data_IF_088032091297
#
_entry.id   IF_088032091297
#
_cell.length_a   1.000
_cell.length_b   1.000
_cell.length_c   1.000
_cell.angle_alpha   90.00
_cell.angle_beta   90.00
_cell.angle_gamma   90.00
#
_symmetry.space_group_name_H-M   'P 1'
#
loop_
_entity.id
_entity.type
_entity.pdbx_description
1 polymer ?
#
# COMPACT_ATOMS: atom_id res chain seq x y z
N UNK A 1 13.48 7.48 -7.08
CA UNK A 1 13.17 6.88 -5.93
C UNK A 1 11.30 6.94 -5.76
N UNK A 2 10.00 5.78 -6.23
CA UNK A 2 9.25 6.87 -5.41
C UNK A 2 8.76 6.54 -3.85
N UNK A 3 7.74 7.06 -3.60
CA UNK A 3 7.67 7.27 -2.10
C UNK A 3 6.01 7.42 -2.34
N UNK A 4 5.24 6.59 -1.74
CA UNK A 4 3.71 6.47 -1.92
C UNK A 4 3.35 6.24 -0.57
N UNK A 5 2.22 6.70 -0.01
CA UNK A 5 1.50 6.48 1.03
C UNK A 5 0.27 5.91 0.23
N UNK A 6 -0.32 5.05 1.73
CA UNK A 6 -1.52 4.28 1.39
C UNK A 6 -2.60 4.47 1.93
N UNK A 7 -3.36 4.96 2.12
CA UNK A 7 -4.63 5.28 3.18
C UNK A 7 -5.87 4.42 2.86
N UNK A 8 -6.25 4.30 3.46
CA UNK A 8 -7.99 3.00 3.36
C UNK A 8 -9.05 3.83 4.41
N UNK A 9 -9.90 3.52 4.74
CA UNK A 9 -11.13 4.01 5.47
C UNK A 9 -11.95 3.06 6.50
N UNK A 10 -11.63 1.97 5.53
CA UNK A 10 -12.40 0.67 6.07
C UNK A 10 -11.69 -0.40 6.19
N UNK A 11 -12.08 -1.80 6.65
CA UNK A 11 -11.46 -3.41 6.73
C UNK A 11 -11.09 -3.84 5.51
N UNK A 12 -12.02 -3.10 4.87
CA UNK A 12 -12.15 -3.98 3.05
C UNK A 12 -10.78 -2.99 2.49
N UNK A 13 -10.77 -1.97 2.47
CA UNK A 13 -9.94 -1.02 1.68
C UNK A 13 -8.60 -1.66 2.20
N UNK A 14 -7.71 -2.04 3.46
CA UNK A 14 -6.95 -2.51 4.01
C UNK A 14 -6.24 -3.77 3.20
N UNK A 15 -7.45 -5.02 2.98
CA UNK A 15 -7.10 -5.71 1.96
C UNK A 15 -6.42 -5.51 0.66
N UNK A 16 -7.48 -4.79 0.09
CA UNK A 16 -7.03 -4.08 -1.43
C UNK A 16 -5.51 -3.25 -1.45
N UNK A 17 -5.38 -2.28 -0.03
CA UNK A 17 -4.60 -2.00 0.38
C UNK A 17 -3.13 -2.54 0.49
N UNK A 18 -2.93 -3.42 0.82
CA UNK A 18 -2.08 -4.32 1.09
C UNK A 18 -1.49 -5.76 -0.41
N UNK A 19 -2.72 -5.81 -0.92
CA UNK A 19 -2.47 -6.45 -2.49
C UNK A 19 -1.85 -5.53 -2.98
N UNK A 20 -2.34 -4.41 -3.17
CA UNK A 20 -1.79 -3.13 -4.31
C UNK A 20 0.01 -2.89 -3.89
N UNK A 21 0.08 -2.56 -2.36
CA UNK A 21 1.80 -2.53 -2.17
C UNK A 21 2.52 -3.90 -2.44
N UNK A 22 2.19 -4.97 -2.64
CA UNK A 22 2.41 -5.94 -2.85
C UNK A 22 3.01 -6.29 -4.35
N UNK A 23 2.04 -5.55 -4.77
CA UNK A 23 1.86 -5.67 -6.16
C UNK A 23 3.07 -4.29 -6.59
N UNK A 24 3.02 -3.71 -6.02
CA UNK A 24 3.71 -2.19 -6.28
C UNK A 24 5.81 -3.01 -6.03
N UNK A 25 5.78 -3.42 -4.87
CA UNK A 25 6.83 -3.97 -4.29
C UNK A 25 7.44 -5.15 -5.34
N UNK A 26 6.61 -5.78 -5.69
CA UNK A 26 7.17 -6.92 -7.24
C UNK A 26 7.51 -5.98 -8.20
N UNK A 27 6.92 -4.65 -8.83
CA UNK A 27 7.21 -4.31 -10.15
C UNK A 27 8.11 -3.43 -9.63
N UNK A 28 8.77 -2.46 -8.56
CA UNK A 28 9.36 -1.78 -8.21
C UNK A 28 10.33 -2.35 -6.93
N UNK A 29 11.08 -3.10 -6.37
CA UNK A 29 11.69 -3.41 -5.39
C UNK A 29 12.49 -1.98 -4.56
N UNK A 30 12.72 -0.97 -5.09
CA UNK A 30 13.43 0.16 -4.34
C UNK A 30 12.17 1.20 -3.86
N UNK A 31 10.57 1.01 -4.62
CA UNK A 31 9.60 1.78 -3.73
C UNK A 31 9.40 1.86 -2.20
N UNK A 32 9.55 2.89 -1.73
CA UNK A 32 9.20 3.28 -0.43
C UNK A 32 7.80 3.29 0.18
N UNK A 33 7.13 2.67 0.62
CA UNK A 33 5.65 2.36 1.13
C UNK A 33 5.20 3.06 2.79
N UNK A 34 4.19 4.01 2.71
CA UNK A 34 3.71 3.67 3.80
C UNK A 34 1.98 3.62 3.87
N UNK A 35 1.73 3.18 4.96
CA UNK A 35 0.11 3.51 5.24
C UNK A 35 -0.62 3.45 6.41
N UNK A 36 -1.71 3.85 6.16
CA UNK A 36 -2.90 4.47 7.28
C UNK A 36 -3.82 2.98 6.78
N UNK A 37 -4.28 2.55 8.01
CA UNK A 37 -5.58 1.12 7.41
C UNK A 37 -6.70 2.03 8.13
N UNK A 38 -7.70 1.34 7.81
CA UNK A 38 -9.08 1.46 8.29
C UNK A 38 -9.36 0.99 9.32
N UNK A 39 -10.01 1.16 10.40
CA UNK A 39 -10.36 0.96 11.34
C UNK A 39 -11.85 -0.43 11.49
#
# INVERSE_FOLDING_TARGET
MSRILIVTGEASGDLHGANLAKALRAKDPQVSLAGIGGA
#
